data_IF_652771781427
#
_entry.id   IF_652771781427
#
_cell.length_a   1.000
_cell.length_b   1.000
_cell.length_c   1.000
_cell.angle_alpha   90.00
_cell.angle_beta   90.00
_cell.angle_gamma   90.00
#
_symmetry.space_group_name_H-M   'P 1'
#
loop_
_entity.id
_entity.type
_entity.pdbx_description
1 polymer ?
#
# COMPACT_ATOMS: atom_id res chain seq x y z
N UNK A 1 -30.35 -20.87 -6.74
CA UNK A 1 -30.67 -20.93 -7.84
C UNK A 1 -30.03 -21.61 -8.68
N UNK A 2 -30.24 -22.25 -9.65
CA UNK A 2 -29.80 -22.99 -10.85
C UNK A 2 -29.41 -21.99 -11.56
N UNK A 3 -28.22 -21.69 -12.51
CA UNK A 3 -27.43 -20.88 -12.92
C UNK A 3 -26.93 -22.06 -14.18
N UNK A 4 -27.25 -21.03 -15.77
CA UNK A 4 -26.07 -21.69 -16.47
C UNK A 4 -24.91 -20.96 -16.83
N UNK A 5 -23.80 -21.07 -16.49
CA UNK A 5 -22.47 -20.54 -16.57
C UNK A 5 -21.63 -21.00 -17.61
N UNK A 6 -20.94 -19.99 -18.46
CA UNK A 6 -19.91 -20.48 -19.46
C UNK A 6 -18.55 -20.79 -18.64
N UNK A 7 -17.77 -21.75 -18.66
CA UNK A 7 -16.50 -21.12 -17.99
C UNK A 7 -15.28 -21.59 -19.00
N UNK A 8 -13.87 -20.92 -19.24
CA UNK A 8 -12.46 -21.28 -19.78
C UNK A 8 -12.52 -22.40 -19.84
N UNK A 9 -11.96 -23.37 -20.39
CA UNK A 9 -11.99 -25.00 -20.58
C UNK A 9 -10.58 -25.11 -19.58
N UNK A 10 -9.83 -24.29 -19.21
CA UNK A 10 -7.94 -23.91 -18.47
C UNK A 10 -9.29 -24.20 -16.71
N UNK A 11 -10.14 -23.43 -16.96
CA UNK A 11 -10.49 -22.96 -15.60
C UNK A 11 -11.18 -24.22 -14.99
N UNK A 12 -12.59 -24.97 -15.92
CA UNK A 12 -13.24 -25.95 -16.01
C UNK A 12 -11.86 -27.25 -15.46
N UNK A 13 -10.88 -27.39 -16.22
CA UNK A 13 -9.99 -29.01 -15.95
C UNK A 13 -9.68 -28.28 -14.87
N UNK A 14 -8.84 -27.24 -14.15
CA UNK A 14 -8.20 -26.80 -12.90
C UNK A 14 -9.56 -26.99 -12.11
N UNK A 15 -10.96 -26.50 -11.94
CA UNK A 15 -11.54 -26.71 -10.94
C UNK A 15 -11.94 -29.02 -10.78
N UNK A 16 -11.95 -29.06 -11.89
CA UNK A 16 -12.22 -30.64 -12.10
C UNK A 16 -11.04 -31.46 -11.13
N UNK A 17 -9.98 -30.91 -11.87
CA UNK A 17 -8.46 -31.77 -10.66
C UNK A 17 -8.57 -31.04 -9.48
N UNK A 18 -9.00 -30.19 -8.90
CA UNK A 18 -8.91 -30.09 -7.40
C UNK A 18 -10.54 -30.64 -6.69
N UNK A 19 -11.48 -31.25 -7.91
CA UNK A 19 -12.36 -31.51 -7.13
C UNK A 19 -11.74 -33.42 -6.85
N UNK A 20 -10.78 -33.83 -7.80
CA UNK A 20 -10.74 -35.04 -7.82
C UNK A 20 -9.02 -35.35 -6.72
N UNK A 21 -8.83 -34.41 -6.49
CA UNK A 21 -7.50 -34.51 -5.40
C UNK A 21 -8.21 -34.35 -4.23
N UNK A 22 -9.70 -33.29 -3.65
CA UNK A 22 -9.82 -32.61 -2.51
C UNK A 22 -11.23 -34.04 -2.36
N UNK A 23 -11.95 -34.86 -3.25
CA UNK A 23 -12.90 -35.83 -3.58
C UNK A 23 -14.28 -34.66 -2.85
N UNK A 24 -14.18 -33.66 -3.44
CA UNK A 24 -15.32 -32.24 -3.13
C UNK A 24 -16.18 -31.96 -4.35
N UNK A 25 -17.18 -32.07 -4.15
CA UNK A 25 -18.29 -32.22 -5.01
C UNK A 25 -17.88 -30.84 -5.89
N UNK A 26 -18.03 -30.86 -7.41
CA UNK A 26 -17.68 -29.78 -8.15
C UNK A 26 -18.70 -28.54 -7.80
N UNK A 27 -19.61 -28.60 -7.96
CA UNK A 27 -20.16 -27.70 -7.32
C UNK A 27 -20.21 -26.56 -6.21
N UNK A 28 -19.90 -27.34 -5.23
CA UNK A 28 -19.26 -26.82 -4.07
C UNK A 28 -18.10 -25.71 -4.56
N UNK A 29 -17.08 -26.49 -5.27
CA UNK A 29 -15.92 -26.05 -5.53
C UNK A 29 -15.91 -24.36 -6.41
N UNK A 30 -17.14 -24.89 -7.21
CA UNK A 30 -16.99 -23.39 -7.95
C UNK A 30 -17.88 -22.40 -6.93
N UNK A 31 -18.76 -23.04 -6.42
CA UNK A 31 -19.66 -21.68 -5.60
C UNK A 31 -18.04 -21.49 -4.02
N UNK A 32 -17.84 -21.84 -4.01
CA UNK A 32 -16.08 -21.58 -3.01
C UNK A 32 -15.61 -20.82 -3.85
N UNK A 33 -14.94 -20.63 -4.78
CA UNK A 33 -14.48 -20.33 -5.76
C UNK A 33 -14.73 -18.75 -6.08
N UNK A 34 -15.97 -18.99 -6.21
CA UNK A 34 -17.05 -17.25 -6.68
C UNK A 34 -17.06 -16.66 -5.35
N UNK A 35 -17.22 -17.13 -4.25
CA UNK A 35 -17.43 -16.48 -2.73
C UNK A 35 -16.50 -15.76 -2.47
N UNK A 36 -14.77 -16.57 -2.69
CA UNK A 36 -13.60 -15.99 -2.24
C UNK A 36 -13.29 -14.78 -3.16
N UNK A 37 -13.76 -15.17 -4.08
CA UNK A 37 -13.54 -13.67 -5.74
C UNK A 37 -14.34 -12.60 -5.41
N UNK A 38 -15.27 -12.87 -5.05
CA UNK A 38 -16.31 -12.13 -4.46
C UNK A 38 -16.56 -11.05 -2.89
N UNK A 39 -16.00 -12.18 -2.14
CA UNK A 39 -15.44 -11.18 -0.60
C UNK A 39 -15.02 -9.81 -1.33
N UNK A 40 -14.98 -8.72 -1.02
CA UNK A 40 -14.02 -7.27 -0.94
C UNK A 40 -12.54 -8.25 -0.37
N UNK A 41 -12.04 -8.39 -0.88
CA UNK A 41 -10.22 -8.04 -0.55
C UNK A 41 -10.71 -6.65 0.42
N UNK A 42 -10.21 -6.66 2.01
CA UNK A 42 -10.09 -5.79 2.58
C UNK A 42 -8.71 -5.53 2.70
N UNK A 43 -7.89 -5.85 1.44
CA UNK A 43 -6.34 -5.83 0.96
C UNK A 43 -6.52 -5.04 -0.17
N UNK A 44 -7.14 -3.69 -0.30
CA UNK A 44 -6.16 -1.68 -0.40
C UNK A 44 -5.37 -1.85 1.01
N UNK A 45 -5.31 -2.12 2.01
CA UNK A 45 -4.87 -1.88 2.89
C UNK A 45 -3.80 -2.84 2.59
N UNK A 46 -2.92 -2.39 1.57
CA UNK A 46 -1.50 -2.62 1.67
C UNK A 46 -1.33 -2.38 3.11
N UNK A 47 -0.81 -3.23 4.18
CA UNK A 47 0.15 -3.26 5.30
C UNK A 47 1.72 -3.40 4.51
N UNK A 48 1.65 -2.17 3.98
CA UNK A 48 2.77 -1.33 3.71
C UNK A 48 3.36 -1.69 5.52
N UNK A 49 4.12 -2.79 5.01
CA UNK A 49 5.31 -2.96 6.28
C UNK A 49 5.96 -1.38 7.07
N UNK A 50 5.88 -1.27 8.50
CA UNK A 50 5.98 -0.08 9.17
C UNK A 50 7.47 0.03 8.66
N UNK A 51 7.19 1.59 7.89
CA UNK A 51 8.67 1.69 7.98
C UNK A 51 9.16 2.18 9.27
N UNK A 52 10.72 2.03 9.35
CA UNK A 52 11.52 2.56 10.85
C UNK A 52 11.18 4.50 10.63
N UNK A 53 10.80 4.91 11.71
CA UNK A 53 10.68 6.40 11.72
C UNK A 53 11.94 6.18 12.67
N UNK A 54 12.40 7.91 12.90
CA UNK A 54 13.88 8.36 13.46
C UNK A 54 13.13 9.63 13.75
N UNK A 55 13.55 10.26 15.19
CA UNK A 55 13.61 11.42 15.64
C UNK A 55 14.28 12.16 15.25
N UNK A 56 14.15 13.50 14.77
CA UNK A 56 14.48 14.00 13.43
C UNK A 56 14.93 15.57 14.56
N UNK A 57 14.33 15.47 15.47
CA UNK A 57 14.81 16.51 16.65
C UNK A 57 14.01 18.15 16.07
N UNK A 58 13.00 17.48 15.75
CA UNK A 58 12.26 19.03 15.11
C UNK A 58 11.84 20.02 16.34
N UNK A 59 12.06 21.24 16.35
CA UNK A 59 12.01 22.45 16.98
C UNK A 59 10.50 22.92 16.46
N UNK A 60 9.44 23.20 17.49
CA UNK A 60 8.32 23.74 17.06
C UNK A 60 8.52 24.88 16.05
N UNK A 61 7.45 25.01 14.81
CA UNK A 61 7.69 26.27 14.19
C UNK A 61 8.31 25.60 12.57
N UNK A 62 8.95 24.69 12.95
CA UNK A 62 9.87 24.51 11.39
C UNK A 62 9.02 23.54 10.96
N UNK A 63 8.67 24.36 9.49
CA UNK A 63 7.76 23.33 8.31
C UNK A 63 8.82 22.87 7.61
N UNK A 64 9.43 21.65 7.57
CA UNK A 64 10.03 20.86 6.89
C UNK A 64 9.97 20.76 5.17
N UNK A 65 7.89 20.76 4.82
CA UNK A 65 8.11 20.68 3.79
C UNK A 65 8.46 22.19 3.23
N UNK A 66 9.49 23.36 3.25
CA UNK A 66 9.39 24.16 3.16
C UNK A 66 11.01 24.45 3.66
N UNK A 67 12.06 23.65 3.84
CA UNK A 67 13.17 23.55 4.59
C UNK A 67 13.69 24.19 3.75
N UNK A 68 13.81 24.32 2.30
CA UNK A 68 14.52 25.70 1.57
C UNK A 68 14.70 26.88 2.44
N UNK A 69 12.87 27.50 2.60
CA UNK A 69 13.27 28.93 2.94
C UNK A 69 13.92 29.19 4.43
N UNK A 70 13.32 27.91 4.92
CA UNK A 70 14.75 28.48 6.35
C UNK A 70 15.86 28.17 6.48
N UNK A 71 16.60 27.70 5.06
CA UNK A 71 18.05 27.42 4.92
C UNK A 71 18.35 28.93 4.57
N UNK A 72 17.40 29.73 3.47
CA UNK A 72 17.81 30.83 3.10
C UNK A 72 17.42 32.25 4.42
N UNK A 73 17.01 31.75 4.97
CA UNK A 73 16.88 33.17 6.11
C UNK A 73 17.94 32.77 7.19
N UNK A 74 18.74 31.31 7.18
CA UNK A 74 19.50 31.04 8.15
C UNK A 74 20.85 31.96 7.42
N UNK A 75 21.08 31.83 6.30
CA UNK A 75 21.88 32.07 5.47
C UNK A 75 22.43 33.76 5.62
N UNK A 76 21.01 34.19 5.14
CA UNK A 76 20.34 35.53 5.44
C UNK A 76 20.88 36.06 6.82
N UNK A 77 20.46 35.62 8.07
CA UNK A 77 21.32 36.11 9.24
C UNK A 77 22.53 35.97 9.63
N UNK A 78 22.97 35.27 8.88
CA UNK A 78 24.69 34.49 9.27
C UNK A 78 25.38 35.64 8.16
N UNK A 79 25.00 36.28 6.83
CA UNK A 79 25.29 37.13 6.39
C UNK A 79 25.67 38.63 6.80
N UNK A 80 24.17 38.93 7.51
CA UNK A 80 24.01 39.75 8.43
C UNK A 80 25.13 39.85 9.12
N UNK A 81 25.03 39.18 10.38
CA UNK A 81 26.47 39.05 11.11
C UNK A 81 27.80 39.81 11.01
N UNK A 82 27.73 38.38 9.50
CA UNK A 82 29.67 38.77 9.00
C UNK A 82 29.86 40.61 8.62
N UNK A 83 28.87 41.24 8.13
CA UNK A 83 28.87 42.33 7.91
C UNK A 83 29.03 43.16 8.99
N UNK A 84 28.26 42.92 10.11
CA UNK A 84 28.21 44.00 10.95
C UNK A 84 29.26 43.69 11.76
N UNK A 85 30.22 42.38 11.66
CA UNK A 85 31.27 42.33 12.29
C UNK A 85 32.49 42.94 11.44
N UNK A 86 32.53 42.93 10.32
CA UNK A 86 33.26 43.38 9.45
C UNK A 86 34.46 42.50 9.23
N UNK A 87 33.85 41.22 8.61
CA UNK A 87 34.82 40.43 8.27
C UNK A 87 34.34 40.02 7.12
#
# INVERSE_FOLDING_TARGET
MRTTLTLDDDLAAQLRRLARETGRPFKQLVNEALRAGLMPTSADRSETAPTPTFDLGLRPGIDLIRARHLATELEDEETLRKLELRK
#
